data_IF_946791098055
#
_entry.id   IF_946791098055
#
_cell.length_a   1.000
_cell.length_b   1.000
_cell.length_c   1.000
_cell.angle_alpha   90.00
_cell.angle_beta   90.00
_cell.angle_gamma   90.00
#
_symmetry.space_group_name_H-M   'P 1'
#
loop_
_entity.id
_entity.type
_entity.pdbx_description
1 polymer ?
#
# COMPACT_ATOMS: atom_id res chain seq x y z
N UNK A 1 -42.80 -8.25 -5.69
CA UNK A 1 -41.46 -7.77 -6.12
C UNK A 1 -41.46 -6.70 -4.67
N UNK A 2 -40.89 -7.43 -3.90
CA UNK A 2 -40.27 -6.22 -2.90
C UNK A 2 -38.81 -5.43 -2.88
N UNK A 3 -39.10 -4.40 -3.55
CA UNK A 3 -37.70 -3.54 -3.54
C UNK A 3 -36.70 -3.70 -2.53
N UNK A 4 -35.76 -4.49 -2.44
CA UNK A 4 -34.34 -4.29 -1.45
C UNK A 4 -34.60 -2.46 -1.07
N UNK A 5 -34.82 -2.00 -0.18
CA UNK A 5 -33.84 -0.46 0.30
C UNK A 5 -32.75 -1.05 -0.08
N UNK A 6 -31.88 -0.15 -0.90
CA UNK A 6 -30.25 -0.39 -0.38
C UNK A 6 -30.49 0.29 1.49
N UNK A 7 -29.93 -0.88 2.18
CA UNK A 7 -29.40 -0.94 3.65
C UNK A 7 -28.06 0.40 3.24
N UNK A 8 -28.29 1.67 3.71
CA UNK A 8 -28.08 2.53 3.87
C UNK A 8 -26.41 2.25 4.40
N UNK A 9 -25.68 2.32 3.93
CA UNK A 9 -24.23 1.75 4.15
C UNK A 9 -23.56 2.68 5.37
N UNK A 10 -23.28 1.98 6.48
CA UNK A 10 -23.20 2.50 7.75
C UNK A 10 -22.42 3.60 6.91
N UNK A 11 -22.78 4.97 8.41
CA UNK A 11 -22.85 5.89 8.03
C UNK A 11 -20.70 6.21 8.20
N UNK A 12 -20.30 6.59 7.55
CA UNK A 12 -18.74 6.08 7.86
C UNK A 12 -18.17 6.83 9.07
N UNK A 13 -18.08 5.75 9.99
CA UNK A 13 -17.33 5.85 11.23
C UNK A 13 -16.49 7.55 11.23
N UNK A 14 -16.47 8.66 11.97
CA UNK A 14 -15.88 9.99 12.00
C UNK A 14 -14.43 9.61 12.16
N UNK A 15 -14.08 9.87 11.52
CA UNK A 15 -12.09 9.96 11.57
C UNK A 15 -11.78 10.98 12.18
N UNK A 16 -11.38 10.92 13.27
CA UNK A 16 -10.23 11.73 14.14
C UNK A 16 -8.76 11.55 13.80
N UNK A 17 -8.53 12.98 13.53
CA UNK A 17 -7.08 13.05 13.45
C UNK A 17 -6.78 14.62 13.60
N UNK A 18 -5.80 14.88 13.89
CA UNK A 18 -5.19 16.18 14.48
C UNK A 18 -3.79 16.44 13.20
N UNK A 19 -3.39 17.72 12.78
CA UNK A 19 -3.05 18.27 12.21
C UNK A 19 -1.70 18.89 12.32
N UNK A 20 -1.25 18.37 13.51
CA UNK A 20 0.50 19.10 13.86
C UNK A 20 1.05 20.78 13.19
N UNK A 21 0.87 20.65 11.78
CA UNK A 21 1.84 21.13 10.78
C UNK A 21 1.43 22.65 11.55
N UNK A 22 2.65 23.83 11.61
CA UNK A 22 1.77 25.23 11.68
C UNK A 22 1.72 25.79 10.88
N UNK A 23 1.20 27.04 10.39
CA UNK A 23 1.32 27.85 9.07
C UNK A 23 0.72 27.10 8.02
N UNK A 24 -0.86 26.12 8.07
CA UNK A 24 -1.48 25.55 6.99
C UNK A 24 -2.83 26.59 6.67
N UNK A 25 -2.87 27.11 6.05
CA UNK A 25 -4.47 27.55 4.82
C UNK A 25 -5.42 26.86 5.08
N UNK A 26 -6.72 27.63 5.65
CA UNK A 26 -7.96 26.91 5.14
C UNK A 26 -7.83 25.82 4.47
N UNK A 27 -7.40 26.25 3.11
CA UNK A 27 -7.33 25.37 1.41
C UNK A 27 -6.34 24.46 1.80
N UNK A 28 -5.35 24.34 2.44
CA UNK A 28 -4.56 22.72 2.00
C UNK A 28 -5.18 22.41 3.05
N UNK A 29 -5.48 22.51 4.64
CA UNK A 29 -6.16 21.91 5.28
C UNK A 29 -7.68 20.93 4.73
N UNK A 30 -8.23 21.46 3.82
CA UNK A 30 -9.23 20.74 3.09
C UNK A 30 -8.85 20.09 2.17
N UNK A 31 -7.79 20.14 1.21
CA UNK A 31 -6.95 19.63 0.56
C UNK A 31 -6.50 17.89 1.20
N UNK A 32 -5.74 18.17 1.87
CA UNK A 32 -5.43 17.05 2.89
C UNK A 32 -6.33 16.48 3.66
N UNK A 33 -7.99 16.86 4.08
CA UNK A 33 -8.55 16.11 4.63
C UNK A 33 -9.57 15.73 3.33
N UNK A 34 -9.60 15.69 2.33
CA UNK A 34 -10.06 15.12 1.02
C UNK A 34 -9.00 14.09 0.67
N UNK A 35 -8.07 14.01 0.74
CA UNK A 35 -6.81 13.12 0.18
C UNK A 35 -6.98 12.23 1.33
N UNK A 36 -6.85 12.44 2.58
CA UNK A 36 -7.51 11.56 3.28
C UNK A 36 -8.49 10.73 3.39
N UNK A 37 -9.60 11.68 3.16
CA UNK A 37 -11.16 10.78 3.03
C UNK A 37 -10.84 9.53 2.01
N UNK A 38 -10.65 9.87 0.60
CA UNK A 38 -10.49 9.53 -0.53
C UNK A 38 -9.25 8.17 -0.34
N UNK A 39 -8.14 8.59 0.29
CA UNK A 39 -7.24 7.19 0.44
C UNK A 39 -7.86 6.20 1.86
N UNK A 40 -9.02 6.58 2.46
CA UNK A 40 -9.52 5.31 3.58
C UNK A 40 -10.55 4.79 3.00
N UNK A 41 -11.41 5.52 2.42
CA UNK A 41 -12.31 4.87 1.04
C UNK A 41 -11.52 4.01 0.27
N UNK A 42 -10.88 3.96 -0.20
CA UNK A 42 -10.08 2.71 -0.88
C UNK A 42 -9.09 1.67 -0.14
N UNK A 43 -9.09 2.22 1.05
CA UNK A 43 -8.73 1.06 2.30
C UNK A 43 -9.32 0.15 2.35
N UNK A 44 -10.69 0.61 2.54
CA UNK A 44 -11.86 0.34 3.12
C UNK A 44 -12.09 -1.46 1.81
N UNK A 45 -11.75 -1.25 0.98
CA UNK A 45 -11.64 -2.18 -0.32
C UNK A 45 -10.97 -3.01 -0.03
N UNK A 46 -9.89 -2.96 0.05
CA UNK A 46 -8.48 -3.80 1.32
C UNK A 46 -8.74 -4.26 2.29
N UNK A 47 -9.87 -5.53 2.18
CA UNK A 47 -10.09 -6.35 2.77
C UNK A 47 -9.00 -7.52 4.11
N UNK A 48 -9.10 -6.83 5.01
CA UNK A 48 -7.23 -7.78 5.77
C UNK A 48 -7.67 -9.59 5.63
N UNK A 49 -8.31 -9.80 4.80
CA UNK A 49 -8.11 -10.87 4.01
C UNK A 49 -6.90 -11.14 3.03
N UNK A 50 -5.83 -10.04 3.30
CA UNK A 50 -4.34 -10.43 2.66
C UNK A 50 -3.78 -11.87 3.24
N UNK A 51 -5.05 -13.29 2.39
CA UNK A 51 -3.77 -14.04 1.93
C UNK A 51 -2.56 -13.34 1.79
N UNK A 52 -1.37 -13.71 2.07
CA UNK A 52 -0.02 -13.57 1.74
C UNK A 52 0.11 -12.78 0.04
N UNK A 53 0.45 -12.26 -0.35
CA UNK A 53 0.06 -12.35 -2.14
C UNK A 53 1.29 -13.52 -1.98
N UNK A 54 1.07 -13.94 -2.92
CA UNK A 54 1.97 -15.45 -3.44
C UNK A 54 3.17 -14.73 -3.81
N UNK A 55 4.51 -15.12 -2.94
CA UNK A 55 5.98 -14.10 -3.18
C UNK A 55 6.17 -13.66 -5.01
N UNK A 56 6.37 -12.83 -5.32
CA UNK A 56 6.16 -12.04 -6.50
C UNK A 56 7.05 -12.79 -7.16
N UNK A 57 7.57 -12.80 -8.47
CA UNK A 57 9.04 -13.69 -9.50
C UNK A 57 10.57 -12.92 -8.78
N UNK A 58 10.12 -11.65 -8.18
CA UNK A 58 11.24 -10.76 -7.94
C UNK A 58 11.67 -11.09 -6.95
N UNK A 59 10.47 -12.07 -5.70
CA UNK A 59 11.10 -12.13 -4.47
C UNK A 59 11.57 -13.70 -4.63
N UNK A 60 11.35 -14.38 -5.32
CA UNK A 60 11.85 -15.67 -5.73
C UNK A 60 13.09 -15.43 -6.10
N UNK A 61 13.48 -14.53 -7.20
CA UNK A 61 14.56 -14.13 -8.11
C UNK A 61 16.10 -13.70 -6.66
N UNK A 62 15.34 -12.56 -5.64
CA UNK A 62 15.98 -12.71 -4.64
C UNK A 62 16.94 -13.43 -4.16
N UNK A 63 16.24 -14.64 -3.85
CA UNK A 63 16.93 -15.48 -2.95
C UNK A 63 17.78 -16.02 -3.58
N UNK A 64 17.83 -16.80 -5.23
CA UNK A 64 18.66 -17.28 -5.57
C UNK A 64 20.17 -16.00 -5.66
N UNK A 65 19.97 -14.60 -6.25
CA UNK A 65 20.81 -13.77 -5.78
C UNK A 65 21.77 -13.51 -4.88
N UNK A 66 21.40 -14.01 -3.68
CA UNK A 66 21.73 -14.35 -2.29
C UNK A 66 23.07 -15.30 -1.83
N UNK A 67 22.61 -16.47 -2.73
CA UNK A 67 23.62 -17.60 -2.42
C UNK A 67 24.73 -17.02 -3.14
N UNK A 68 25.99 -16.95 -2.14
CA UNK A 68 27.44 -16.56 -3.27
C UNK A 68 27.37 -17.44 -4.10
N UNK A 69 27.88 -16.78 -5.13
CA UNK A 69 28.25 -17.06 -6.49
C UNK A 69 30.16 -17.28 -6.09
N UNK A 70 30.21 -18.99 -6.19
CA UNK A 70 31.63 -19.11 -6.05
C UNK A 70 32.34 -19.05 -7.09
N UNK A 71 33.16 -18.11 -7.52
CA UNK A 71 34.22 -17.99 -8.71
C UNK A 71 34.71 -19.77 -8.74
N UNK A 72 34.37 -20.32 -10.05
CA UNK A 72 35.73 -21.40 -10.31
C UNK A 72 37.08 -20.78 -10.65
N UNK A 73 38.27 -21.90 -10.34
CA UNK A 73 39.36 -21.11 -10.43
C UNK A 73 39.68 -20.85 -12.13
N UNK A 74 39.92 -19.39 -12.15
CA UNK A 74 40.26 -18.63 -13.68
C UNK A 74 39.48 -17.86 -14.01
N UNK A 75 37.92 -18.11 -13.68
CA UNK A 75 36.59 -17.31 -13.98
C UNK A 75 36.23 -15.91 -14.27
N UNK A 76 37.25 -15.30 -12.95
CA UNK A 76 37.43 -13.67 -12.95
C UNK A 76 37.74 -13.20 -13.63
N UNK A 77 38.89 -13.35 -14.75
CA UNK A 77 39.24 -12.96 -15.75
C UNK A 77 39.17 -12.07 -17.01
N UNK A 78 37.85 -11.98 -17.49
CA UNK A 78 37.68 -11.50 -18.19
C UNK A 78 36.70 -10.36 -18.46
N UNK A 79 36.93 -9.36 -17.12
CA UNK A 79 36.75 -7.69 -17.28
C UNK A 79 37.68 -6.96 -17.68
N UNK A 80 38.04 -7.16 -18.93
CA UNK A 80 39.00 -6.14 -19.28
C UNK A 80 38.92 -6.03 -20.69
#
# INVERSE_FOLDING_TARGET
MTASTPRHAADPEPIDFTITTPNLEAEEIAAVTAVLQAALANAGDTSPAATAAPASGWQKSRRDLRTPIHPGPGEWRRAG
#
